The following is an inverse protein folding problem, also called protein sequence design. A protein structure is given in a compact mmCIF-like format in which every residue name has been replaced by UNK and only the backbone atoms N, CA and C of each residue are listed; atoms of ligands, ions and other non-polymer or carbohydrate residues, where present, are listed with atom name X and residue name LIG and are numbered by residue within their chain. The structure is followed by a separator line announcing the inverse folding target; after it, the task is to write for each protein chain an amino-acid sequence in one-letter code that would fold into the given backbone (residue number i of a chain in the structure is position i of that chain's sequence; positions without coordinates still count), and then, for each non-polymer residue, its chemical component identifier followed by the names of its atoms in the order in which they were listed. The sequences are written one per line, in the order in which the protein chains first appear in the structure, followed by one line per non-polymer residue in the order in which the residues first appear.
data_IF_071106584636
#
_entry.id   IF_071106584636
#
_cell.length_a   1.000
_cell.length_b   1.000
_cell.length_c   1.000
_cell.angle_alpha   90.00
_cell.angle_beta   90.00
_cell.angle_gamma   90.00
#
_symmetry.space_group_name_H-M   'P 1'
#
loop_
_entity.id
_entity.type
_entity.pdbx_description
1 polymer ?
#
# COMPACT_ATOMS: atom_id res chain seq x y z
N UNK A 1 -4.54 -8.45 25.85
CA UNK A 1 -4.67 -6.79 25.50
C UNK A 1 -5.22 -6.19 26.83
N UNK A 2 -5.15 -4.77 26.63
CA UNK A 2 -5.32 -3.89 27.60
C UNK A 2 -6.75 -3.39 27.37
N UNK A 3 -7.75 -2.41 28.41
CA UNK A 3 -8.67 -2.04 28.71
C UNK A 3 -8.86 -1.21 27.30
N UNK A 4 -8.12 0.10 27.12
CA UNK A 4 -7.81 1.12 26.19
C UNK A 4 -7.86 0.50 24.44
N UNK A 5 -7.25 -0.66 24.37
CA UNK A 5 -7.10 -1.08 22.81
C UNK A 5 -8.73 -1.89 22.50
N UNK A 6 -8.86 -3.16 23.80
CA UNK A 6 -10.24 -3.34 23.37
C UNK A 6 -11.15 -2.25 23.09
N UNK A 7 -11.78 -1.14 24.55
CA UNK A 7 -11.96 0.04 23.91
C UNK A 7 -12.04 0.82 22.61
N UNK A 8 -11.16 0.68 21.82
CA UNK A 8 -10.72 1.29 20.89
C UNK A 8 -11.07 0.68 19.58
N UNK A 9 -11.09 -1.11 19.76
CA UNK A 9 -11.41 -1.93 18.53
C UNK A 9 -13.14 -1.84 18.43
N UNK A 10 -13.59 -1.96 19.31
CA UNK A 10 -14.70 -2.02 19.94
C UNK A 10 -15.68 -0.80 19.12
N UNK A 11 -14.95 0.65 19.57
CA UNK A 11 -15.62 2.26 18.86
C UNK A 11 -15.32 1.80 17.18
N UNK A 12 -14.30 1.09 16.93
CA UNK A 12 -13.91 1.31 15.54
C UNK A 12 -14.73 -0.11 14.70
N UNK A 13 -15.34 -0.97 15.13
CA UNK A 13 -16.04 -2.20 14.51
C UNK A 13 -17.34 -1.55 14.34
N UNK A 14 -17.67 -0.37 15.36
CA UNK A 14 -18.87 0.18 15.58
C UNK A 14 -19.31 0.61 14.34
N UNK A 15 -20.50 0.30 13.17
CA UNK A 15 -20.76 1.10 11.96
C UNK A 15 -21.39 2.49 11.97
N UNK A 16 -21.74 3.06 13.09
CA UNK A 16 -22.24 4.45 13.27
C UNK A 16 -21.30 5.05 14.03
N UNK A 17 -20.63 4.66 14.47
CA UNK A 17 -19.42 5.43 15.06
C UNK A 17 -18.13 5.79 13.96
N UNK A 18 -17.79 4.42 13.49
CA UNK A 18 -16.69 4.19 12.42
C UNK A 18 -17.05 5.35 11.16
N UNK A 19 -18.69 5.40 10.57
CA UNK A 19 -18.95 6.81 9.49
C UNK A 19 -18.51 7.93 10.19
N UNK A 20 -18.94 7.82 11.46
CA UNK A 20 -18.59 9.47 12.09
C UNK A 20 -17.36 10.18 12.48
N UNK A 21 -16.48 8.69 12.92
CA UNK A 21 -15.10 9.08 12.60
C UNK A 21 -14.67 9.09 11.32
N UNK A 22 -15.07 8.17 9.89
CA UNK A 22 -14.25 8.76 8.95
C UNK A 22 -14.49 10.35 8.41
N UNK A 23 -15.95 10.49 8.61
CA UNK A 23 -16.69 12.09 8.23
C UNK A 23 -15.30 13.07 9.06
N UNK A 24 -15.15 13.04 10.02
CA UNK A 24 -14.56 13.81 10.93
C UNK A 24 -12.77 13.73 10.57
N UNK A 25 -12.11 12.55 10.29
CA UNK A 25 -10.56 12.40 9.93
C UNK A 25 -10.56 12.71 8.57
N UNK A 26 -11.41 13.05 7.37
CA UNK A 26 -11.98 13.80 6.58
C UNK A 26 -11.88 14.94 6.51
N UNK A 27 -12.70 15.65 7.65
CA UNK A 27 -12.60 16.69 7.38
C UNK A 27 -11.20 17.53 8.12
N UNK A 28 -10.63 16.94 9.02
CA UNK A 28 -9.93 17.42 9.71
C UNK A 28 -8.44 17.57 8.94
N UNK A 29 -8.55 16.03 8.28
CA UNK A 29 -6.83 15.93 8.11
C UNK A 29 -6.38 15.12 8.46
N UNK A 30 -6.54 14.57 9.53
CA UNK A 30 -6.12 13.71 10.57
C UNK A 30 -5.76 11.91 9.93
N UNK A 31 -6.42 11.88 9.64
CA UNK A 31 -6.46 10.48 8.36
C UNK A 31 -4.91 10.49 7.60
N UNK A 32 -4.73 11.81 7.09
CA UNK A 32 -3.69 11.85 6.02
C UNK A 32 -2.22 12.55 6.70
N UNK A 33 -2.19 11.96 8.25
CA UNK A 33 -1.23 12.02 8.83
C UNK A 33 -0.91 10.23 9.01
N UNK A 34 -1.19 9.44 8.56
CA UNK A 34 -1.42 8.35 8.83
C UNK A 34 -1.61 7.43 7.23
N UNK A 35 -2.18 8.01 6.55
CA UNK A 35 -2.24 7.25 5.09
C UNK A 35 -1.75 8.76 4.30
N UNK A 36 -1.17 8.05 3.06
CA UNK A 36 -0.97 8.54 1.80
C UNK A 36 -2.00 9.22 0.72
N UNK A 37 -2.60 8.38 1.02
CA UNK A 37 -4.01 8.73 -0.17
C UNK A 37 -4.82 7.40 -0.17
N UNK A 38 -6.18 7.60 -0.79
CA UNK A 38 -7.09 6.82 -0.85
C UNK A 38 -7.03 6.22 -2.31
N UNK A 39 -5.95 6.32 -3.16
CA UNK A 39 -5.87 5.73 -4.37
C UNK A 39 -4.36 6.07 -4.95
N UNK A 40 -4.15 4.97 -5.57
CA UNK A 40 -2.33 5.43 -6.45
C UNK A 40 -2.14 6.97 -6.70
N UNK A 41 -3.17 7.76 -7.45
CA UNK A 41 -2.54 9.03 -7.91
C UNK A 41 -2.41 9.90 -7.12
N UNK A 42 -3.11 9.81 -5.73
CA UNK A 42 -3.16 10.86 -4.62
C UNK A 42 -1.34 10.59 -3.60
N UNK A 43 -1.32 8.78 -3.85
CA UNK A 43 0.06 8.14 -3.28
C UNK A 43 1.45 8.61 -3.93
N UNK A 44 0.99 8.64 -5.43
CA UNK A 44 2.22 9.22 -5.89
C UNK A 44 2.30 11.01 -6.16
N UNK A 45 1.60 11.83 -5.92
CA UNK A 45 1.55 12.64 -5.46
C UNK A 45 2.00 13.24 -3.87
N UNK A 46 1.54 12.40 -3.22
CA UNK A 46 2.46 12.64 -1.60
C UNK A 46 3.39 12.32 -1.64
N UNK A 47 4.10 11.39 -2.41
CA UNK A 47 5.26 11.08 -2.78
C UNK A 47 6.41 11.69 -3.10
N UNK A 48 5.93 12.60 -4.18
CA UNK A 48 6.27 13.70 -4.96
C UNK A 48 7.03 14.58 -3.41
N UNK A 49 5.73 14.76 -3.16
CA UNK A 49 5.50 15.78 -2.61
C UNK A 49 6.90 15.90 -0.64
N UNK A 50 6.91 14.71 -1.01
CA UNK A 50 8.12 14.38 0.56
C UNK A 50 9.32 14.09 0.04
N UNK A 51 9.27 14.08 -1.43
CA UNK A 51 10.42 13.29 -2.37
C UNK A 51 11.31 15.20 -2.29
N UNK A 52 10.49 15.76 -2.38
CA UNK A 52 10.85 17.73 -2.60
C UNK A 52 11.27 18.18 -1.25
N UNK A 53 11.36 17.47 -0.11
CA UNK A 53 11.77 17.59 1.52
C UNK A 53 13.00 16.82 1.55
N UNK A 54 13.21 15.94 0.62
CA UNK A 54 14.24 15.12 1.05
C UNK A 54 14.03 13.44 1.62
N UNK A 55 12.51 13.15 1.74
CA UNK A 55 12.56 12.04 2.68
C UNK A 55 11.79 11.17 1.48
N UNK A 56 12.72 10.05 1.35
CA UNK A 56 12.49 8.79 0.46
C UNK A 56 11.65 8.12 1.34
N UNK A 57 10.54 7.11 0.25
CA UNK A 57 9.68 6.83 0.89
C UNK A 57 9.43 4.83 0.48
N UNK A 58 8.88 3.69 1.43
CA UNK A 58 8.58 3.10 1.00
C UNK A 58 7.58 2.57 1.05
N UNK A 59 6.24 2.06 0.11
CA UNK A 59 5.23 1.98 -0.22
C UNK A 59 4.26 0.90 -0.29
N UNK A 60 3.16 0.88 0.64
CA UNK A 60 2.46 -0.26 1.66
C UNK A 60 1.02 -0.32 1.03
N UNK A 61 0.26 -1.17 0.59
CA UNK A 61 -1.28 -0.98 0.15
C UNK A 61 -1.71 -1.30 1.02
N UNK A 62 -2.65 -0.47 1.97
CA UNK A 62 -3.40 -1.38 3.34
C UNK A 62 -4.29 -2.01 2.81
N UNK A 63 -4.45 -3.56 3.52
CA UNK A 63 -5.14 -4.41 3.78
C UNK A 63 -4.60 -5.63 4.16
N UNK A 64 -5.33 -6.51 5.15
CA UNK A 64 -4.25 -7.77 5.61
C UNK A 64 -5.25 -8.78 5.89
N UNK A 65 -4.75 -10.16 5.55
CA UNK A 65 -5.68 -11.01 5.90
C UNK A 65 -7.32 -11.12 4.59
N UNK A 66 -6.80 -10.95 3.54
CA UNK A 66 -7.68 -10.92 2.40
C UNK A 66 -8.17 -12.15 2.10
N UNK A 67 -9.59 -12.55 2.18
CA UNK A 67 -10.04 -13.67 1.37
C UNK A 67 -10.99 -13.67 0.19
N UNK A 68 -11.15 -12.47 -0.12
CA UNK A 68 -12.22 -12.09 -1.10
C UNK A 68 -10.94 -11.68 -2.06
N UNK A 69 -11.41 -12.95 -3.49
CA UNK A 69 -10.25 -12.61 -4.41
C UNK A 69 -10.67 -11.52 -5.31
N UNK A 70 -11.21 -10.64 -4.97
CA UNK A 70 -12.00 -9.36 -5.63
C UNK A 70 -11.04 -8.20 -4.99
N UNK A 71 -10.95 -8.35 -3.93
CA UNK A 71 -10.30 -7.09 -3.21
C UNK A 71 -8.21 -7.78 -3.27
N UNK A 72 -8.02 -9.30 -3.65
CA UNK A 72 -6.99 -9.31 -4.24
C UNK A 72 -6.37 -8.88 -5.39
N UNK A 73 -7.49 -8.70 -6.31
CA UNK A 73 -7.27 -8.35 -7.52
C UNK A 73 -6.94 -6.64 -7.59
N UNK A 74 -8.32 -6.14 -6.93
CA UNK A 74 -7.75 -4.75 -6.61
C UNK A 74 -6.74 -4.28 -5.97
N UNK A 75 -6.33 -4.68 -4.55
CA UNK A 75 -4.94 -4.54 -4.55
C UNK A 75 -3.67 -4.89 -5.63
N UNK A 76 -3.51 -6.15 -6.44
CA UNK A 76 -2.71 -5.76 -7.77
C UNK A 76 -2.82 -4.99 -8.18
N UNK A 77 -4.31 -4.49 -9.05
CA UNK A 77 -4.40 -3.44 -10.19
C UNK A 77 -3.37 -2.35 -9.74
N UNK A 78 -3.60 -2.16 -8.56
CA UNK A 78 -3.56 -0.68 -7.22
C UNK A 78 -1.83 -1.20 -7.78
N UNK A 79 -1.26 -1.88 -7.25
CA UNK A 79 0.17 -1.75 -6.85
C UNK A 79 0.85 -1.59 -8.39
N UNK A 80 -0.02 -2.58 -9.64
CA UNK A 80 0.74 -2.70 -11.08
C UNK A 80 0.44 -0.98 -11.35
N UNK A 81 -0.64 -0.57 -10.81
CA UNK A 81 -0.71 0.98 -11.08
C UNK A 81 0.76 2.37 -10.53
N UNK A 82 1.10 1.84 -8.81
CA UNK A 82 1.72 2.74 -8.49
C UNK A 82 3.31 2.38 -9.08
N UNK A 83 3.03 1.08 -9.17
CA UNK A 83 4.82 0.60 -9.31
C UNK A 83 5.55 1.60 -10.34
N UNK A 84 4.84 1.71 -11.48
CA UNK A 84 5.80 2.52 -12.64
C UNK A 84 5.50 3.80 -13.02
N UNK A 85 4.01 4.57 -11.56
CA UNK A 85 3.73 5.62 -11.64
C UNK A 85 4.93 6.38 -11.13
N UNK A 86 5.25 5.76 -10.35
CA UNK A 86 6.30 6.27 -9.12
C UNK A 86 7.92 6.42 -10.10
N UNK A 87 8.44 5.37 -10.75
CA UNK A 87 9.47 5.08 -11.86
C UNK A 87 9.33 6.08 -13.05
N UNK A 88 8.05 6.48 -13.60
CA UNK A 88 8.42 7.81 -14.22
C UNK A 88 8.14 8.91 -13.83
N UNK A 89 7.78 8.87 -12.17
CA UNK A 89 7.56 10.44 -11.63
C UNK A 89 9.51 10.49 -11.31
N UNK A 90 10.33 9.89 -11.86
CA UNK A 90 11.99 9.92 -11.12
C UNK A 90 12.42 9.66 -9.62
N UNK A 91 10.86 9.17 -8.92
CA UNK A 91 11.15 8.60 -7.54
C UNK A 91 11.57 6.65 -7.32
N UNK A 92 12.03 6.69 -6.00
CA UNK A 92 12.11 5.41 -5.88
C UNK A 92 10.79 4.46 -5.97
N UNK A 93 11.38 3.21 -6.07
CA UNK A 93 10.29 2.26 -6.42
C UNK A 93 10.73 1.38 -5.66
N UNK A 94 10.45 1.48 -4.09
CA UNK A 94 10.29 0.46 -3.27
C UNK A 94 8.83 0.93 -2.19
N UNK A 95 8.85 -0.98 -2.54
CA UNK A 95 7.01 -1.41 -2.20
C UNK A 95 7.52 -2.70 -1.59
N UNK A 96 6.62 -2.36 -0.55
CA UNK A 96 6.52 -3.46 1.01
C UNK A 96 5.20 -4.04 -0.09
N UNK A 97 5.23 -5.60 0.29
CA UNK A 97 3.71 -6.64 -0.33
C UNK A 97 3.48 -7.32 1.11
N UNK A 98 2.79 -7.57 0.91
CA UNK A 98 2.17 -8.96 2.18
C UNK A 98 1.27 -10.03 1.14
N UNK A 99 1.95 -11.12 1.65
CA UNK A 99 1.66 -12.62 0.84
C UNK A 99 0.17 -12.55 1.04
N UNK A 100 -0.57 -12.31 2.10
CA UNK A 100 -2.02 -12.19 2.32
C UNK A 100 -3.07 -11.58 1.35
N UNK A 101 -2.25 -10.32 0.68
CA UNK A 101 -2.91 -9.34 -0.08
C UNK A 101 -2.91 -9.76 -1.75
N UNK A 102 -2.02 -10.60 -1.89
CA UNK A 102 -1.45 -10.64 -3.09
C UNK A 102 -2.24 -12.65 -3.35
N UNK A 103 -2.88 -13.07 -2.66
CA UNK A 103 -3.45 -14.05 -3.13
C UNK A 103 -3.42 -15.25 -1.80
N UNK A 104 -2.35 -15.11 -0.93
CA UNK A 104 -1.63 -16.20 -0.22
C UNK A 104 -3.05 -17.19 0.34
N UNK A 105 -4.28 -16.89 1.10
CA UNK A 105 -5.69 -17.43 1.43
C UNK A 105 -6.58 -18.06 0.22
N UNK A 106 -6.07 -17.68 -1.36
CA UNK A 106 -6.50 -18.19 -2.75
C UNK A 106 -5.77 -19.48 -3.10
N UNK A 107 -4.66 -19.41 -2.00
CA UNK A 107 -3.53 -20.79 -2.14
C UNK A 107 -2.12 -20.51 -3.47
N UNK A 108 -1.39 -21.33 -3.43
CA UNK A 108 -0.41 -20.60 -3.76
C UNK A 108 -0.21 -20.04 -5.26
N UNK A 109 -0.69 -20.94 -6.20
CA UNK A 109 -0.55 -20.96 -7.85
C UNK A 109 -1.15 -19.28 -7.56
N UNK A 110 -2.11 -18.78 -7.12
CA UNK A 110 -2.92 -17.44 -7.11
C UNK A 110 -1.79 -16.67 -6.12
N UNK A 111 -1.06 -17.01 -5.22
CA UNK A 111 -0.26 -16.16 -4.99
C UNK A 111 1.27 -15.76 -5.71
N UNK A 112 2.04 -17.07 -6.29
CA UNK A 112 3.04 -16.70 -6.89
C UNK A 112 2.83 -16.58 -8.36
N UNK A 113 1.24 -16.20 -9.14
CA UNK A 113 1.03 -15.48 -10.13
C UNK A 113 1.08 -14.25 -9.75
N UNK A 114 0.62 -13.25 -8.88
CA UNK A 114 0.74 -12.29 -8.51
C UNK A 114 1.72 -11.38 -7.90
N UNK A 115 2.88 -12.15 -7.13
CA UNK A 115 3.88 -11.79 -6.91
C UNK A 115 4.48 -12.37 -8.04
N UNK A 116 4.82 -13.11 -8.77
CA UNK A 116 5.85 -12.71 -10.08
C UNK A 116 5.25 -11.57 -11.07
N UNK A 117 4.11 -11.15 -11.36
CA UNK A 117 3.82 -10.19 -11.64
C UNK A 117 4.14 -8.63 -10.96
N UNK A 118 4.22 -8.70 -10.30
CA UNK A 118 4.94 -7.58 -9.36
C UNK A 118 6.61 -7.83 -9.32
N UNK A 119 6.65 -8.67 -9.14
CA UNK A 119 8.27 -8.57 -9.27
C UNK A 119 8.86 -8.75 -11.23
N UNK A 120 8.36 -8.66 -11.97
CA UNK A 120 8.93 -8.70 -13.16
C UNK A 120 8.72 -7.28 -13.53
N UNK A 121 7.76 -6.49 -12.80
CA UNK A 121 7.70 -4.97 -13.19
C UNK A 121 9.00 -4.28 -12.28
N UNK A 122 8.84 -4.97 -11.05
CA UNK A 122 10.23 -4.30 -10.30
C UNK A 122 11.14 -4.88 -11.04
N UNK A 123 11.47 -5.60 -11.44
CA UNK A 123 13.05 -6.05 -12.36
C UNK A 123 13.02 -5.33 -13.63
N UNK A 124 11.88 -5.06 -14.51
CA UNK A 124 12.05 -4.36 -15.46
C UNK A 124 12.54 -3.09 -15.62
N UNK A 125 12.02 -2.38 -14.39
CA UNK A 125 12.81 -0.59 -13.77
C UNK A 125 13.74 -0.99 -13.32
N UNK A 126 14.02 -2.16 -12.56
CA UNK A 126 15.51 -1.80 -11.80
C UNK A 126 16.63 -1.91 -13.18
N UNK A 127 16.52 -3.02 -14.36
CA UNK A 127 17.34 -2.39 -15.62
C UNK A 127 17.85 -1.23 -16.50
N UNK A 128 16.70 -0.33 -16.22
CA UNK A 128 16.53 1.12 -16.59
C UNK A 128 17.05 1.98 -15.26
N UNK A 129 17.08 1.50 -14.10
CA UNK A 129 16.97 2.76 -13.28
C UNK A 129 18.11 3.02 -13.17
N UNK A 130 18.71 4.85 -12.66
CA UNK A 130 19.57 5.46 -12.58
C UNK A 130 20.17 4.54 -11.46
N UNK A 131 21.60 5.03 -10.99
CA UNK A 131 22.15 4.84 -9.85
C UNK A 131 21.36 5.46 -8.37
N UNK A 132 21.09 6.70 -8.29
CA UNK A 132 20.49 6.99 -7.24
C UNK A 132 18.99 7.14 -7.09
N UNK A 133 18.25 6.30 -7.88
CA UNK A 133 17.02 5.34 -7.44
C UNK A 133 17.46 4.34 -6.53
N UNK A 134 16.15 4.03 -5.50
CA UNK A 134 16.45 2.45 -5.00
C UNK A 134 14.94 2.10 -5.61
N UNK A 135 15.36 0.66 -6.15
CA UNK A 135 14.87 -0.19 -6.82
C UNK A 135 14.53 -1.28 -5.56
N UNK A 136 13.31 -1.26 -5.15
CA UNK A 136 13.24 -2.83 -3.91
C UNK A 136 11.93 -2.91 -3.90
N UNK A 137 12.25 -4.97 -3.16
CA UNK A 137 10.58 -5.34 -3.54
C UNK A 137 11.20 -6.10 -1.98
N UNK A 138 9.95 -5.39 -0.99
CA UNK A 138 9.92 -6.00 0.38
C UNK A 138 9.07 -6.94 0.92
N UNK A 139 9.01 -7.76 1.00
CA UNK A 139 8.35 -8.66 1.46
C UNK A 139 7.74 -8.44 2.84
N UNK A 140 6.82 -8.22 3.62
CA UNK A 140 6.29 -8.16 5.11
C UNK A 140 6.07 -8.89 5.83
N UNK A 141 6.70 -9.55 6.80
CA UNK A 141 7.07 -10.53 7.45
C UNK A 141 5.90 -10.67 8.89
N UNK A 142 4.61 -11.28 8.35
CA UNK A 142 3.53 -11.42 9.58
C UNK A 142 4.21 -12.29 10.59
#
# INVERSE_FOLDING_TARGET
MGFWQKSMIAVACSKPLRTLGEAIGRKTGLAAQFVSANDGIGHVSRANALAAQGIRISSFYLGEYVEDITQVRETVDQLCFVIPSLDMSGLDVHVSIDPSQLGYMQGQAVLTKHVDEIANKIRDIAEQANSSQTIRLMIDME
#
